data_IF_341140920021
#
_entry.id   IF_341140920021
#
_cell.length_a   1.000
_cell.length_b   1.000
_cell.length_c   1.000
_cell.angle_alpha   90.00
_cell.angle_beta   90.00
_cell.angle_gamma   90.00
#
_symmetry.space_group_name_H-M   'P 1'
#
loop_
_entity.id
_entity.type
_entity.pdbx_description
1 polymer ?
#
# COMPACT_ATOMS: atom_id res chain seq x y z
N UNK A 1 -8.60 -9.58 33.01
CA UNK A 1 -8.96 -8.32 32.79
C UNK A 1 -8.66 -7.69 31.17
N UNK A 2 -8.39 -8.70 29.98
CA UNK A 2 -7.39 -8.75 28.80
C UNK A 2 -8.50 -8.85 27.88
N UNK A 3 -9.29 -9.52 27.66
CA UNK A 3 -10.32 -9.91 26.84
C UNK A 3 -10.77 -9.14 25.58
N UNK A 4 -10.99 -7.98 26.36
CA UNK A 4 -12.02 -6.81 25.12
C UNK A 4 -10.83 -6.24 24.42
N UNK A 5 -9.56 -6.06 24.82
CA UNK A 5 -8.19 -5.23 24.16
C UNK A 5 -8.52 -6.35 22.76
N UNK A 6 -8.06 -7.71 23.10
CA UNK A 6 -7.69 -8.78 21.93
C UNK A 6 -9.07 -8.52 21.08
N UNK A 7 -9.99 -8.49 21.43
CA UNK A 7 -11.18 -8.18 20.73
C UNK A 7 -11.38 -7.24 20.14
N UNK A 8 -10.58 -5.95 20.31
CA UNK A 8 -10.61 -4.64 19.82
C UNK A 8 -9.62 -4.38 18.36
N UNK A 9 -8.61 -5.25 18.82
CA UNK A 9 -7.27 -5.63 18.09
C UNK A 9 -7.48 -6.50 16.88
N UNK A 10 -8.58 -7.62 16.98
CA UNK A 10 -9.29 -9.04 16.08
C UNK A 10 -10.41 -7.66 15.40
N UNK A 11 -11.05 -7.06 15.82
CA UNK A 11 -11.94 -6.28 14.70
C UNK A 11 -10.99 -5.23 13.78
N UNK A 12 -10.53 -4.39 14.89
CA UNK A 12 -8.92 -3.55 13.75
C UNK A 12 -8.81 -4.30 12.49
N UNK A 13 -8.17 -5.45 13.07
CA UNK A 13 -7.65 -6.12 11.93
C UNK A 13 -8.40 -6.92 10.80
N UNK A 14 -9.74 -7.06 11.43
CA UNK A 14 -10.48 -7.20 10.55
C UNK A 14 -11.24 -6.47 9.63
N UNK A 15 -11.10 -5.02 9.85
CA UNK A 15 -11.96 -3.69 9.37
C UNK A 15 -11.20 -3.47 7.81
N UNK A 16 -12.75 -3.56 7.23
CA UNK A 16 -12.28 -2.99 5.84
C UNK A 16 -12.80 -1.41 6.00
N UNK A 17 -12.03 -0.86 4.79
CA UNK A 17 -12.30 0.69 4.54
C UNK A 17 -12.20 0.59 2.81
N UNK A 18 -13.45 1.86 3.12
CA UNK A 18 -13.39 2.03 1.61
C UNK A 18 -12.26 2.52 0.52
N UNK A 19 -11.74 1.68 -0.42
CA UNK A 19 -10.15 2.01 -0.93
C UNK A 19 -10.22 3.27 -1.73
N UNK A 20 -11.23 4.12 -1.93
CA UNK A 20 -11.09 5.86 -2.29
C UNK A 20 -10.26 5.71 -3.31
N UNK A 21 -8.93 4.82 -4.09
CA UNK A 21 -8.30 5.11 -5.22
C UNK A 21 -9.24 6.01 -6.64
N UNK A 22 -8.33 6.60 -7.11
CA UNK A 22 -8.97 7.10 -8.35
C UNK A 22 -8.26 6.20 -9.50
N UNK A 23 -10.10 5.73 -9.95
CA UNK A 23 -9.67 4.76 -11.03
C UNK A 23 -9.25 5.59 -12.45
N UNK A 24 -8.66 4.30 -13.28
CA UNK A 24 -8.90 4.68 -14.70
C UNK A 24 -9.96 5.34 -15.42
N UNK A 25 -11.20 5.24 -14.77
CA UNK A 25 -12.30 6.31 -15.59
C UNK A 25 -12.64 7.18 -14.25
N UNK A 26 -11.40 8.01 -13.79
CA UNK A 26 -11.79 9.25 -13.28
C UNK A 26 -12.64 9.37 -11.95
N UNK A 27 -12.99 8.37 -11.66
CA UNK A 27 -14.16 7.95 -10.28
C UNK A 27 -13.07 7.27 -9.02
N UNK A 28 -13.93 7.72 -8.17
CA UNK A 28 -13.45 6.61 -6.96
C UNK A 28 -13.67 5.34 -6.72
N UNK A 29 -12.63 5.00 -6.58
CA UNK A 29 -12.59 2.92 -5.98
C UNK A 29 -13.67 3.11 -5.43
N UNK A 30 -14.97 2.08 -5.50
CA UNK A 30 -15.70 1.82 -4.21
C UNK A 30 -15.47 0.71 -3.71
N UNK A 31 -14.65 0.24 -3.88
CA UNK A 31 -13.99 -1.72 -3.55
C UNK A 31 -13.62 -0.92 -1.94
N UNK A 32 -14.21 -2.69 -1.35
CA UNK A 32 -13.32 -2.50 0.10
C UNK A 32 -11.84 -2.91 0.22
N UNK A 33 -11.52 -2.37 0.71
CA UNK A 33 -9.89 -2.83 1.57
C UNK A 33 -9.81 -3.98 1.54
N UNK A 34 -8.46 -4.49 1.56
CA UNK A 34 -8.13 -5.92 2.33
C UNK A 34 -8.24 -5.40 3.69
N UNK A 35 -8.05 -6.37 4.55
CA UNK A 35 -8.33 -6.29 6.41
C UNK A 35 -6.68 -6.17 6.56
N UNK A 36 -6.67 -4.97 7.84
CA UNK A 36 -5.24 -3.73 7.70
C UNK A 36 -4.72 -2.94 6.81
N UNK A 37 -5.52 -3.11 5.29
CA UNK A 37 -5.02 -2.38 4.59
C UNK A 37 -5.75 -1.10 4.27
N UNK A 38 -4.87 0.31 3.78
CA UNK A 38 -6.30 1.25 3.26
C UNK A 38 -6.87 1.25 1.99
N UNK A 39 -6.64 -0.11 1.33
CA UNK A 39 -6.85 -0.45 -0.26
C UNK A 39 -6.80 -1.31 -0.64
N UNK A 40 -8.07 -1.09 -1.84
CA UNK A 40 -8.39 -3.07 -1.98
C UNK A 40 -7.69 -3.26 -2.86
N UNK A 41 -7.27 -5.03 -3.42
CA UNK A 41 -6.78 -5.78 -4.29
C UNK A 41 -6.00 -5.03 -5.33
N UNK A 42 -7.04 -4.48 -5.93
CA UNK A 42 -6.51 -3.77 -7.47
C UNK A 42 -5.66 -2.06 -7.25
N UNK A 43 -5.64 -1.90 -6.45
CA UNK A 43 -5.12 -0.28 -6.19
C UNK A 43 -3.86 -0.44 -4.70
N UNK A 44 -3.91 -1.71 -3.67
CA UNK A 44 -2.79 -2.00 -2.68
C UNK A 44 -1.56 -2.87 -3.52
N UNK A 45 -0.87 -2.42 -4.59
CA UNK A 45 0.07 -2.42 -4.54
C UNK A 45 0.57 -4.00 -5.18
N UNK A 46 -0.32 -4.85 -5.64
CA UNK A 46 -0.25 -5.99 -6.53
C UNK A 46 0.18 -6.03 -7.74
N UNK A 47 0.73 -5.00 -7.97
CA UNK A 47 2.21 -5.39 -8.84
C UNK A 47 3.30 -5.55 -8.45
N UNK A 48 3.49 -6.77 -8.10
CA UNK A 48 4.82 -7.60 -7.58
C UNK A 48 6.12 -6.51 -8.79
N UNK A 49 6.84 -5.53 -8.72
CA UNK A 49 7.73 -5.48 -9.92
C UNK A 49 8.60 -7.07 -10.21
N UNK A 50 9.40 -6.46 -11.26
CA UNK A 50 10.29 -8.00 -12.01
C UNK A 50 11.02 -8.39 -10.54
N UNK A 51 10.84 -9.29 -10.91
CA UNK A 51 11.60 -10.69 -9.49
C UNK A 51 12.63 -11.37 -10.31
N UNK A 52 13.09 -11.60 -11.61
CA UNK A 52 14.07 -11.52 -12.13
C UNK A 52 15.08 -10.88 -12.21
N UNK A 53 16.59 -11.03 -12.14
CA UNK A 53 17.40 -9.91 -12.18
C UNK A 53 17.51 -9.26 -14.14
N UNK A 54 17.08 -9.93 -14.67
CA UNK A 54 17.39 -9.65 -16.06
C UNK A 54 16.21 -8.35 -15.72
N UNK A 55 14.62 -8.61 -15.37
CA UNK A 55 13.98 -8.05 -15.58
C UNK A 55 14.06 -6.26 -14.21
N UNK A 56 14.83 -6.62 -13.58
CA UNK A 56 15.45 -5.46 -12.87
C UNK A 56 16.23 -4.33 -13.71
N UNK A 57 16.96 -5.30 -14.39
CA UNK A 57 17.98 -4.25 -15.04
C UNK A 57 17.36 -3.82 -16.29
N UNK A 58 16.79 -4.38 -17.19
CA UNK A 58 15.59 -3.89 -17.78
C UNK A 58 14.79 -2.68 -17.65
N UNK A 59 14.42 -2.80 -16.56
CA UNK A 59 14.04 -1.54 -15.70
C UNK A 59 14.60 0.32 -15.29
N UNK A 60 15.90 -0.46 -14.86
CA UNK A 60 17.02 0.18 -14.42
C UNK A 60 17.30 0.91 -16.13
N UNK A 61 17.58 0.36 -17.02
CA UNK A 61 18.60 1.01 -18.24
C UNK A 61 16.71 1.58 -18.97
N UNK A 62 16.00 1.75 -18.75
CA UNK A 62 14.28 2.18 -19.13
C UNK A 62 14.48 3.91 -18.58
N UNK A 63 14.97 3.96 -17.44
CA UNK A 63 14.85 5.38 -17.16
C UNK A 63 13.94 5.50 -15.99
N UNK A 64 13.80 7.28 -15.20
CA UNK A 64 13.19 7.40 -13.70
C UNK A 64 11.65 6.92 -13.58
N UNK A 65 11.03 6.41 -15.24
CA UNK A 65 9.54 6.57 -14.59
C UNK A 65 9.05 4.97 -14.67
N UNK A 66 9.86 3.93 -14.38
CA UNK A 66 9.72 2.47 -14.04
C UNK A 66 9.94 2.17 -12.83
N UNK A 67 9.10 2.62 -11.89
CA UNK A 67 8.45 1.63 -10.83
C UNK A 67 9.67 1.34 -9.71
N UNK A 68 10.21 2.06 -9.36
CA UNK A 68 11.29 2.13 -8.23
C UNK A 68 10.34 2.28 -6.69
N UNK A 69 9.98 1.70 -6.22
CA UNK A 69 9.68 1.69 -4.58
C UNK A 69 9.25 2.74 -4.44
N UNK A 70 8.52 4.03 -4.24
CA UNK A 70 8.38 4.53 -3.30
C UNK A 70 7.65 3.92 -2.15
N UNK A 71 8.35 2.71 -1.80
CA UNK A 71 8.60 2.16 -0.52
C UNK A 71 8.86 2.68 0.75
N UNK A 72 10.55 3.15 0.19
CA UNK A 72 11.78 2.80 1.01
C UNK A 72 11.99 4.79 1.58
N UNK A 73 11.03 5.38 1.34
CA UNK A 73 11.25 6.83 2.18
C UNK A 73 10.42 6.93 3.36
N UNK A 74 10.33 6.10 4.40
CA UNK A 74 9.67 7.14 5.46
C UNK A 74 10.57 6.22 6.49
N UNK A 75 12.02 6.56 6.37
CA UNK A 75 13.29 6.51 7.73
C UNK A 75 13.73 7.75 7.58
N UNK A 76 12.95 8.69 7.98
CA UNK A 76 13.45 9.87 7.80
C UNK A 76 12.74 10.42 9.71
N UNK A 77 13.52 10.42 10.11
CA UNK A 77 13.30 11.17 11.45
C UNK A 77 12.29 12.05 11.60
N UNK A 78 11.10 11.79 12.11
CA UNK A 78 10.50 13.01 12.77
C UNK A 78 11.26 14.29 13.78
N UNK A 79 11.91 15.18 13.15
CA UNK A 79 12.85 16.27 13.57
C UNK A 79 11.13 17.00 14.35
N UNK A 80 11.53 17.22 16.25
CA UNK A 80 10.08 17.91 16.47
C UNK A 80 10.02 19.37 15.63
N UNK A 81 8.67 19.94 15.73
CA UNK A 81 8.29 21.11 15.06
C UNK A 81 8.44 22.17 15.98
N UNK A 82 9.23 22.91 15.81
CA UNK A 82 8.84 24.47 16.72
C UNK A 82 7.65 24.65 17.28
#
# INVERSE_FOLDING_TARGET
MAHWKEREVQRRARAHVPCGAQTRKGHSCRLLSEPGQRRCKFHGGRSAGPRTPEGRERIAVAGPLGGASRFHKLGQAILPRN
#
